data_IF_316459894064
#
_entry.id   IF_316459894064
#
_cell.length_a   1.000
_cell.length_b   1.000
_cell.length_c   1.000
_cell.angle_alpha   90.00
_cell.angle_beta   90.00
_cell.angle_gamma   90.00
#
_symmetry.space_group_name_H-M   'P 1'
#
loop_
_entity.id
_entity.type
_entity.pdbx_description
1 polymer ?
#
# COMPACT_ATOMS: atom_id res chain seq x y z
N UNK A 1 11.82 10.37 -10.66
CA UNK A 1 11.60 9.50 -11.79
C UNK A 1 9.69 9.84 -11.49
N UNK A 2 9.28 10.21 -12.09
CA UNK A 2 7.52 10.71 -12.31
C UNK A 2 7.15 9.08 -12.58
N UNK A 3 6.25 7.92 -12.12
CA UNK A 3 5.73 7.00 -12.20
C UNK A 3 3.88 7.44 -12.89
N UNK A 4 4.20 7.36 -14.23
CA UNK A 4 3.41 7.79 -14.75
C UNK A 4 1.67 6.67 -14.73
N UNK A 5 0.80 7.36 -13.92
CA UNK A 5 -0.25 7.20 -13.32
C UNK A 5 -1.42 6.63 -14.39
N UNK A 6 -1.13 5.33 -15.33
CA UNK A 6 -1.80 4.98 -16.23
C UNK A 6 -2.96 4.19 -16.03
N UNK A 7 -4.01 4.89 -15.01
CA UNK A 7 -4.94 3.75 -14.15
C UNK A 7 -6.28 3.85 -15.15
N UNK A 8 -7.02 2.71 -15.72
CA UNK A 8 -8.14 2.56 -15.95
C UNK A 8 -9.14 2.02 -15.13
N UNK A 9 -10.61 2.52 -14.68
CA UNK A 9 -11.21 2.53 -13.88
C UNK A 9 -11.89 1.08 -13.84
N UNK A 10 -11.51 0.02 -14.33
CA UNK A 10 -12.59 -1.69 -14.33
C UNK A 10 -10.94 -2.56 -13.36
N UNK A 11 -9.95 -2.43 -13.70
CA UNK A 11 -9.22 -3.43 -13.09
C UNK A 11 -7.67 -2.80 -13.26
N UNK A 12 -7.01 -1.94 -12.46
CA UNK A 12 -5.85 -1.13 -12.37
C UNK A 12 -4.27 -1.65 -11.45
N UNK A 13 -3.54 -2.47 -11.94
CA UNK A 13 -2.60 -2.50 -10.96
C UNK A 13 -1.43 -1.17 -10.97
N UNK A 14 -1.75 -0.92 -9.76
CA UNK A 14 -0.88 0.22 -9.37
C UNK A 14 0.77 0.15 -9.12
N UNK A 15 2.01 -0.17 -9.03
CA UNK A 15 2.72 -0.15 -8.77
C UNK A 15 3.61 0.98 -8.58
N UNK A 16 4.07 0.81 -7.38
CA UNK A 16 4.97 1.91 -6.46
C UNK A 16 5.68 1.08 -5.49
N UNK A 17 6.47 1.84 -5.11
CA UNK A 17 7.23 2.07 -4.05
C UNK A 17 6.77 1.95 -2.64
N UNK A 18 7.73 1.46 -1.55
CA UNK A 18 6.89 1.84 -0.42
C UNK A 18 6.79 3.02 0.32
N UNK A 19 7.54 3.96 -0.33
CA UNK A 19 7.87 5.25 0.50
C UNK A 19 6.70 6.02 -0.38
N UNK A 20 6.21 5.63 -1.46
CA UNK A 20 5.30 6.42 -2.33
C UNK A 20 3.83 5.87 -1.50
N UNK A 21 3.84 4.44 -1.57
CA UNK A 21 2.42 4.37 -0.37
C UNK A 21 2.32 4.70 1.10
N UNK A 22 3.59 4.70 1.47
CA UNK A 22 3.67 5.93 2.65
C UNK A 22 3.11 6.99 3.20
N UNK A 23 3.23 7.67 1.74
CA UNK A 23 3.43 9.07 1.28
C UNK A 23 1.55 9.12 1.04
N UNK A 24 1.28 8.38 0.66
CA UNK A 24 -0.16 8.08 -0.03
C UNK A 24 -1.03 7.79 1.28
N UNK A 25 -0.66 7.31 2.20
CA UNK A 25 -1.26 6.87 3.29
C UNK A 25 -1.17 8.40 4.46
N UNK A 26 -0.75 9.59 3.91
CA UNK A 26 -1.25 11.16 4.93
C UNK A 26 -2.10 11.62 3.80
N UNK A 27 -2.54 11.51 2.39
CA UNK A 27 -4.16 11.91 1.96
C UNK A 27 -5.44 10.96 1.92
N UNK A 28 -4.52 9.70 2.19
CA UNK A 28 -6.08 8.94 2.20
C UNK A 28 -5.68 7.75 2.95
N UNK A 29 -5.62 8.31 4.59
CA UNK A 29 -5.53 7.58 5.87
C UNK A 29 -6.30 5.92 6.01
N UNK A 30 -7.12 5.61 5.24
CA UNK A 30 -8.02 4.26 4.91
C UNK A 30 -7.84 3.57 3.47
N UNK A 31 -6.43 4.10 3.02
CA UNK A 31 -6.49 3.70 1.40
C UNK A 31 -7.56 3.03 1.28
N UNK A 32 -8.73 3.70 0.84
CA UNK A 32 -9.96 3.52 0.60
C UNK A 32 -9.78 3.39 -1.58
N UNK A 33 -9.10 3.59 -2.17
CA UNK A 33 -8.66 3.60 -2.96
C UNK A 33 -8.48 2.23 -3.71
N UNK A 34 -7.86 1.63 -2.83
CA UNK A 34 -7.36 0.00 -2.84
C UNK A 34 -8.01 -1.18 -1.97
N UNK A 35 -8.91 -2.11 -2.69
CA UNK A 35 -9.18 -3.22 -2.45
C UNK A 35 -7.95 -4.38 -1.72
N UNK A 36 -6.95 -4.34 -2.51
CA UNK A 36 -5.98 -5.54 -1.46
C UNK A 36 -4.58 -4.72 -2.34
N UNK A 37 -3.69 -4.56 -1.38
CA UNK A 37 -2.23 -4.35 -1.31
C UNK A 37 -0.98 -5.30 -1.25
N UNK A 38 -0.35 -5.33 -1.78
CA UNK A 38 1.10 -6.78 -2.16
C UNK A 38 2.02 -5.60 -1.54
N UNK A 39 2.53 -6.30 -0.78
CA UNK A 39 4.14 -5.85 0.13
C UNK A 39 4.79 -7.12 -0.49
N UNK A 40 5.87 -6.95 -1.60
CA UNK A 40 6.61 -7.55 -2.18
C UNK A 40 8.01 -7.10 -1.61
N UNK A 41 8.67 -8.18 -1.63
CA UNK A 41 10.43 -8.24 -1.45
C UNK A 41 10.26 -7.67 0.24
N UNK A 42 9.41 -8.17 1.31
CA UNK A 42 8.89 -7.43 2.74
C UNK A 42 10.49 -8.48 3.57
N UNK A 43 10.94 -8.82 2.75
CA UNK A 43 12.63 -9.85 3.43
C UNK A 43 13.66 -8.79 3.76
N UNK A 44 13.77 -7.70 2.76
CA UNK A 44 14.33 -6.81 2.78
C UNK A 44 14.93 -5.94 4.06
N UNK A 45 13.44 -5.43 4.98
CA UNK A 45 13.40 -4.78 6.30
C UNK A 45 13.97 -3.46 6.22
N UNK A 46 13.31 -2.89 5.57
CA UNK A 46 13.49 -1.30 5.01
C UNK A 46 12.76 -0.75 6.34
N UNK A 47 12.98 0.67 6.68
CA UNK A 47 12.42 1.48 7.40
C UNK A 47 11.01 1.42 6.75
N UNK A 48 10.96 1.91 5.89
CA UNK A 48 9.61 2.05 5.25
C UNK A 48 8.89 1.04 5.44
N UNK A 49 9.11 -0.36 4.73
CA UNK A 49 8.58 -1.41 5.00
C UNK A 49 8.30 -1.48 6.34
N UNK A 50 8.57 -1.54 7.68
CA UNK A 50 8.74 -1.76 8.93
C UNK A 50 7.34 -0.91 9.09
N UNK A 51 8.20 0.49 9.27
CA UNK A 51 6.92 1.57 9.53
C UNK A 51 5.28 1.28 8.51
N UNK A 52 5.22 0.82 7.32
CA UNK A 52 3.92 0.27 6.46
C UNK A 52 3.52 -0.69 7.12
N UNK A 53 3.92 -1.90 7.32
CA UNK A 53 3.85 -2.94 8.10
C UNK A 53 3.02 -2.78 9.53
N UNK A 54 3.40 -2.14 10.25
CA UNK A 54 3.09 -1.18 11.65
C UNK A 54 1.62 -0.94 11.53
N UNK A 55 1.80 0.06 10.54
CA UNK A 55 0.48 1.12 9.80
C UNK A 55 -0.58 0.25 9.42
N UNK A 56 -0.26 -0.86 8.50
CA UNK A 56 -1.60 -1.51 8.01
C UNK A 56 -1.81 -2.68 9.17
N UNK A 57 -1.30 -3.04 9.84
CA UNK A 57 -1.39 -3.81 11.00
C UNK A 57 -2.89 -2.75 11.80
N UNK A 58 -2.67 -1.80 11.95
CA UNK A 58 -3.26 -0.72 12.79
C UNK A 58 -4.50 -0.31 11.66
N UNK A 59 -4.32 -0.75 10.20
CA UNK A 59 -5.41 0.02 9.52
C UNK A 59 -6.65 -1.33 9.39
N UNK A 60 -5.84 -2.49 9.02
CA UNK A 60 -6.91 -3.80 9.35
C UNK A 60 -7.42 -4.03 10.78
N UNK A 61 -7.61 -3.19 11.28
CA UNK A 61 -8.53 -3.39 13.06
C UNK A 61 -9.85 -2.49 12.55
N UNK A 62 -10.08 -1.58 11.49
CA UNK A 62 -10.85 -0.64 11.37
C UNK A 62 -11.22 -0.82 9.67
N UNK A 63 -10.71 -1.50 8.58
CA UNK A 63 -10.68 -1.65 7.27
C UNK A 63 -10.88 -3.14 7.17
N UNK A 64 -11.35 -3.63 7.65
CA UNK A 64 -11.45 -5.65 7.61
C UNK A 64 -11.60 -6.29 6.36
N UNK A 65 -12.18 -4.90 5.19
CA UNK A 65 -12.17 -5.99 4.13
C UNK A 65 -10.86 -5.69 3.26
N UNK A 66 -10.20 -4.83 3.51
CA UNK A 66 -8.92 -4.61 3.11
C UNK A 66 -8.14 -5.85 2.79
N UNK A 67 -7.57 -6.47 1.89
CA UNK A 67 -6.90 -7.79 1.32
C UNK A 67 -5.27 -7.31 1.44
N UNK A 68 -4.34 -8.30 2.45
CA UNK A 68 -2.80 -7.89 2.48
C UNK A 68 -2.12 -9.03 2.08
N UNK A 69 -1.18 -9.03 1.03
CA UNK A 69 -0.59 -10.09 0.66
C UNK A 69 1.36 -9.44 0.89
N UNK A 70 1.60 -10.21 1.15
CA UNK A 70 3.52 -10.35 1.68
C UNK A 70 3.98 -11.12 1.32
N UNK A 71 5.33 -10.48 0.62
CA UNK A 71 6.02 -11.95 -0.01
C UNK A 71 7.49 -11.45 0.42
#
# INVERSE_FOLDING_TARGET
IRFTDETAKETCIKMMTDGMLLAETQNDPDLYEYDTIIIDEAHERSLNIDFLLGYLRLLLRRRSDLKIIIT
#
